data_IF_613556211871
#
_entry.id   IF_613556211871
#
_cell.length_a   1.000
_cell.length_b   1.000
_cell.length_c   1.000
_cell.angle_alpha   90.00
_cell.angle_beta   90.00
_cell.angle_gamma   90.00
#
_symmetry.space_group_name_H-M   'P 1'
#
loop_
_entity.id
_entity.type
_entity.pdbx_description
1 polymer ?
#
# COMPACT_ATOMS: atom_id res chain seq x y z
N UNK A 1 5.40 -2.87 9.14
CA UNK A 1 4.54 -1.14 9.35
C UNK A 1 5.93 -0.48 8.30
N UNK A 2 4.97 0.10 7.47
CA UNK A 2 5.85 1.05 6.53
C UNK A 2 7.25 1.77 7.13
N UNK A 3 8.10 2.05 6.58
CA UNK A 3 8.87 3.10 6.58
C UNK A 3 8.52 4.86 7.08
N UNK A 4 9.07 5.55 7.64
CA UNK A 4 7.90 6.95 7.63
C UNK A 4 8.32 7.84 6.12
N UNK A 5 9.05 7.06 5.31
CA UNK A 5 9.57 8.06 3.82
C UNK A 5 8.45 7.34 2.64
N UNK A 6 7.89 5.83 2.86
CA UNK A 6 7.30 5.47 2.57
C UNK A 6 5.95 6.66 2.61
N UNK A 7 5.48 6.77 4.37
CA UNK A 7 4.17 7.21 4.62
C UNK A 7 4.68 8.23 4.05
N UNK A 8 5.60 9.60 3.81
CA UNK A 8 5.37 10.39 3.06
C UNK A 8 5.23 10.77 1.93
N UNK A 9 6.14 9.53 0.95
CA UNK A 9 6.00 9.59 -0.51
C UNK A 9 4.56 9.40 -0.90
N UNK A 10 3.47 8.40 0.04
CA UNK A 10 2.31 8.36 -0.16
C UNK A 10 1.47 9.47 0.07
N UNK A 11 1.55 10.05 0.85
CA UNK A 11 1.02 11.37 1.24
C UNK A 11 0.95 12.49 0.40
N UNK A 12 2.06 12.42 -0.02
CA UNK A 12 2.22 13.71 -1.00
C UNK A 12 1.94 13.06 -2.38
N UNK A 13 2.08 11.91 -2.86
CA UNK A 13 1.15 11.47 -4.23
C UNK A 13 0.01 11.54 -3.85
N UNK A 14 -0.57 11.12 -2.90
CA UNK A 14 -2.79 11.70 -2.42
C UNK A 14 -2.84 12.68 -1.98
N UNK A 15 -1.99 14.01 -2.45
CA UNK A 15 -2.42 14.81 -1.76
C UNK A 15 -2.33 15.01 -0.44
N UNK A 16 -2.21 14.34 0.48
CA UNK A 16 -2.68 14.20 1.72
C UNK A 16 -4.08 13.94 2.36
N UNK A 17 -4.62 13.72 0.71
CA UNK A 17 -6.43 12.99 1.24
C UNK A 17 -6.15 11.63 0.95
N UNK A 18 -7.34 11.19 1.66
CA UNK A 18 -7.92 9.80 1.57
C UNK A 18 -8.16 9.07 -0.03
N UNK A 19 -7.56 8.10 -0.23
CA UNK A 19 -7.69 7.42 -1.52
C UNK A 19 -9.14 7.04 -1.80
N UNK A 20 -9.95 7.30 -0.94
CA UNK A 20 -11.56 7.32 -1.58
C UNK A 20 -11.98 8.21 -2.37
N UNK A 21 -12.62 7.61 -3.48
CA UNK A 21 -13.06 9.12 -4.90
C UNK A 21 -14.12 9.59 -4.11
N UNK A 22 -13.94 10.50 -3.89
CA UNK A 22 -15.00 11.78 -3.35
C UNK A 22 -14.72 12.11 -1.58
N UNK A 23 -13.78 11.34 -1.14
CA UNK A 23 -13.30 11.69 0.50
C UNK A 23 -12.44 12.80 0.48
N UNK A 24 -12.86 13.63 0.84
CA UNK A 24 -11.50 14.95 0.82
C UNK A 24 -11.22 15.14 2.53
N UNK A 25 -11.20 14.07 3.62
CA UNK A 25 -10.42 13.73 4.91
C UNK A 25 -8.94 13.34 4.57
N UNK A 26 -8.25 14.42 5.68
CA UNK A 26 -6.89 13.70 5.76
C UNK A 26 -6.47 12.43 5.64
N UNK A 27 -5.59 11.62 5.03
CA UNK A 27 -4.80 10.57 6.12
C UNK A 27 -4.76 10.15 6.96
N UNK A 28 -5.21 9.38 7.85
CA UNK A 28 -5.02 9.28 9.22
C UNK A 28 -3.86 8.26 9.54
N UNK A 29 -3.90 7.25 8.19
CA UNK A 29 -2.63 6.39 8.29
C UNK A 29 -2.73 5.62 7.14
N UNK A 30 -1.18 5.08 6.39
CA UNK A 30 -0.90 4.09 5.39
C UNK A 30 -0.92 2.86 5.56
N UNK A 31 -1.69 2.07 4.95
CA UNK A 31 -2.18 0.58 5.11
C UNK A 31 -1.50 -0.06 3.89
N UNK A 32 -1.35 -1.21 4.03
CA UNK A 32 -1.13 -2.39 3.52
C UNK A 32 -2.01 -2.83 2.29
N UNK A 33 -2.24 -2.76 0.88
CA UNK A 33 -3.30 -3.35 0.61
C UNK A 33 -3.53 -4.98 0.11
N UNK A 34 -2.45 -5.34 0.36
CA UNK A 34 -1.79 -6.92 0.26
C UNK A 34 -2.38 -7.39 1.72
N UNK A 35 -3.61 -8.39 1.98
CA UNK A 35 -4.01 -8.92 3.28
C UNK A 35 -2.55 -10.10 3.51
N UNK A 36 -2.87 -9.95 5.16
CA UNK A 36 -2.11 -10.87 5.90
C UNK A 36 -0.54 -11.05 5.38
N UNK A 37 -0.16 -9.80 5.57
CA UNK A 37 1.33 -9.64 4.95
C UNK A 37 2.42 -9.83 6.09
N UNK A 38 2.06 -10.60 7.09
CA UNK A 38 3.17 -11.67 8.13
C UNK A 38 3.61 -13.01 7.03
N UNK A 39 1.70 -13.52 6.98
CA UNK A 39 1.89 -15.12 6.07
C UNK A 39 2.46 -14.69 4.45
N UNK A 40 2.28 -13.28 4.07
CA UNK A 40 3.03 -13.20 2.32
C UNK A 40 4.49 -12.60 2.78
N UNK A 41 4.89 -12.38 3.89
CA UNK A 41 6.05 -11.95 3.86
C UNK A 41 7.35 -11.78 3.26
N UNK A 42 7.21 -13.81 3.03
CA UNK A 42 8.06 -14.91 2.57
C UNK A 42 8.09 -15.06 0.85
N UNK A 43 6.90 -14.92 0.75
CA UNK A 43 6.60 -15.00 -0.76
C UNK A 43 6.90 -13.17 -1.57
N UNK A 44 6.27 -12.19 -0.71
CA UNK A 44 6.46 -10.72 -1.37
C UNK A 44 7.44 -9.97 -0.70
N UNK A 45 8.14 -10.08 -0.42
CA UNK A 45 9.22 -9.41 0.79
C UNK A 45 9.59 -7.64 0.25
N UNK A 46 9.96 -7.50 -1.32
CA UNK A 46 10.05 -6.64 -1.86
C UNK A 46 8.77 -5.62 -1.92
N UNK A 47 7.49 -6.39 -2.16
CA UNK A 47 6.12 -5.69 -2.60
C UNK A 47 5.94 -5.03 -1.36
N UNK A 48 6.16 -6.04 -0.12
CA UNK A 48 5.09 -5.59 1.34
C UNK A 48 6.11 -4.40 1.67
N UNK A 49 7.49 -4.49 1.56
CA UNK A 49 7.80 -2.70 2.04
C UNK A 49 8.30 -1.93 1.02
N UNK A 50 7.11 -2.10 -0.29
CA UNK A 50 7.18 -0.73 -1.06
C UNK A 50 5.62 -0.06 -1.35
N UNK A 51 6.15 1.18 -2.00
CA UNK A 51 5.02 2.09 -2.42
C UNK A 51 4.01 1.70 -3.02
N UNK A 52 4.43 0.45 -3.75
CA UNK A 52 3.15 -0.09 -4.66
C UNK A 52 2.27 -0.89 -3.90
N UNK A 53 2.67 -1.21 -2.75
CA UNK A 53 1.51 -2.08 -1.69
C UNK A 53 1.06 -0.65 -0.79
N UNK A 54 1.17 0.31 -0.63
CA UNK A 54 0.83 1.01 0.07
C UNK A 54 -0.09 1.98 0.17
N UNK A 55 -1.23 2.71 0.53
CA UNK A 55 -2.42 3.09 0.17
C UNK A 55 -2.82 4.32 1.98
N UNK A 56 -2.72 5.41 1.74
CA UNK A 56 -3.36 6.55 2.70
C UNK A 56 -4.62 6.52 2.62
N UNK A 57 -4.96 6.30 4.14
CA UNK A 57 -6.32 6.16 4.05
C UNK A 57 -7.08 7.34 5.99
N UNK A 58 -8.18 7.91 5.22
CA UNK A 58 -8.40 8.87 6.98
C UNK A 58 -9.34 7.39 7.54
N UNK A 59 -10.00 8.24 8.69
CA UNK A 59 -10.12 7.15 9.86
C UNK A 59 -11.11 5.98 9.73
N UNK A 60 -12.07 6.58 9.01
CA UNK A 60 -13.24 6.17 8.50
C UNK A 60 -12.82 5.15 7.35
N UNK A 61 -12.04 5.55 6.02
CA UNK A 61 -11.88 4.93 5.06
C UNK A 61 -10.68 3.47 5.93
N UNK A 62 -10.26 3.50 6.51
CA UNK A 62 -9.19 2.71 6.78
C UNK A 62 -10.32 1.21 7.73
N UNK A 63 -11.15 1.67 8.41
CA UNK A 63 -12.16 1.32 9.44
C UNK A 63 -13.59 0.17 8.38
N UNK A 64 -13.47 0.86 7.59
CA UNK A 64 -14.92 0.45 6.74
C UNK A 64 -14.49 -0.33 5.39
N UNK A 65 -13.47 0.73 4.42
CA UNK A 65 -13.31 0.37 3.35
C UNK A 65 -11.81 0.16 2.55
N UNK A 66 -10.93 -0.71 3.77
CA UNK A 66 -9.43 -0.55 2.96
C UNK A 66 -9.77 -1.90 2.29
N UNK A 67 -10.40 -2.98 2.73
CA UNK A 67 -10.79 -3.69 2.00
C UNK A 67 -11.14 -3.19 0.39
N UNK A 68 -11.66 -2.51 -0.16
CA UNK A 68 -11.96 -1.66 -1.42
C UNK A 68 -10.78 -1.37 -2.05
N UNK A 69 -9.41 -1.26 -1.45
CA UNK A 69 -8.25 -0.78 -1.70
C UNK A 69 -7.00 -2.16 -2.57
N UNK A 70 -7.65 -3.87 -1.64
CA UNK A 70 -6.86 -4.54 -1.70
C UNK A 70 -6.73 -5.20 -3.16
N UNK A 71 -5.46 -5.88 -2.90
CA UNK A 71 -4.71 -6.50 -4.40
C UNK A 71 -4.93 -7.53 -3.88
N UNK A 72 -4.85 -8.44 -5.34
CA UNK A 72 -5.07 -10.34 -5.08
C UNK A 72 -3.62 -10.58 -5.19
N UNK A 73 -3.45 -11.89 -4.66
CA UNK A 73 -2.32 -12.89 -4.85
C UNK A 73 -1.37 -12.43 -6.12
N UNK A 74 -2.46 -12.40 -6.79
CA UNK A 74 -1.69 -12.57 -8.52
C UNK A 74 -0.96 -11.30 -8.81
N UNK A 75 -1.61 -10.34 -8.48
CA UNK A 75 -1.21 -8.95 -8.61
C UNK A 75 -0.15 -8.72 -7.88
N UNK A 76 0.04 -9.07 -6.50
CA UNK A 76 1.51 -9.03 -5.92
C UNK A 76 2.44 -10.00 -6.42
N UNK A 77 2.01 -10.83 -6.86
CA UNK A 77 3.36 -12.14 -7.98
C UNK A 77 3.73 -10.44 -8.67
N UNK A 78 2.84 -10.27 -9.49
CA UNK A 78 3.16 -9.56 -10.80
C UNK A 78 4.07 -7.91 -10.12
N UNK A 79 3.69 -7.55 -9.49
CA UNK A 79 4.84 -6.59 -8.69
C UNK A 79 6.09 -7.04 -7.69
N UNK A 80 5.67 -7.95 -7.33
CA UNK A 80 6.99 -8.34 -6.52
C UNK A 80 8.03 -9.15 -7.92
N UNK A 81 7.71 -9.59 -9.32
CA UNK A 81 8.36 -9.81 -10.58
C UNK A 81 9.25 -8.33 -11.11
N UNK A 82 8.70 -7.61 -10.95
CA UNK A 82 8.82 -6.30 -11.51
C UNK A 82 9.62 -5.45 -10.67
N UNK A 83 9.63 -5.39 -9.25
CA UNK A 83 10.53 -5.27 -8.30
C UNK A 83 11.89 -5.73 -8.34
N UNK A 84 11.92 -6.95 -8.55
CA UNK A 84 13.26 -8.39 -8.71
C UNK A 84 13.69 -7.71 -10.29
N UNK A 85 13.40 -7.35 -10.93
CA UNK A 85 13.70 -7.07 -12.10
C UNK A 85 14.57 -5.57 -12.27
N UNK A 86 13.93 -4.88 -11.78
CA UNK A 86 14.58 -4.06 -11.57
C UNK A 86 16.19 -3.60 -10.40
N UNK A 87 15.78 -4.43 -9.24
CA UNK A 87 16.93 -4.42 -8.52
C UNK A 87 18.19 -5.08 -9.00
N UNK A 88 17.79 -6.00 -10.34
CA UNK A 88 18.82 -6.74 -10.69
C UNK A 88 20.10 -5.97 -12.18
N UNK A 89 19.24 -4.87 -12.58
CA UNK A 89 19.87 -4.15 -12.92
C UNK A 89 20.75 -2.85 -12.39
#
# INVERSE_FOLDING_TARGET
MFSEEIKIQIAEAQNHFCAEIGCLEQIHSVHHKLHDTVANQARFPLLIDSVFNAIGLCFLGHKNHSHKFRITVKIAELFETYLRELKEE
#
